data_IF_605290155579
#
_entry.id   IF_605290155579
#
_cell.length_a   1.000
_cell.length_b   1.000
_cell.length_c   1.000
_cell.angle_alpha   90.00
_cell.angle_beta   90.00
_cell.angle_gamma   90.00
#
_symmetry.space_group_name_H-M   'P 1'
#
loop_
_entity.id
_entity.type
_entity.pdbx_description
1 polymer ?
#
# COMPACT_ATOMS: atom_id res chain seq x y z
N UNK A 1 26.17 5.77 -11.46
CA UNK A 1 25.93 4.74 -10.40
C UNK A 1 26.38 4.24 -9.52
N UNK A 2 28.09 4.16 -9.73
CA UNK A 2 28.48 3.83 -8.49
C UNK A 2 28.72 5.02 -7.62
N UNK A 3 28.30 6.04 -8.27
CA UNK A 3 28.74 7.42 -6.99
C UNK A 3 27.28 7.27 -5.79
N UNK A 4 26.25 6.56 -6.26
CA UNK A 4 25.38 6.65 -5.26
C UNK A 4 25.74 5.63 -4.28
N UNK A 5 26.47 4.64 -4.87
CA UNK A 5 26.61 3.21 -3.84
C UNK A 5 28.25 3.99 -3.27
N UNK A 6 28.52 4.64 -3.35
CA UNK A 6 29.80 5.04 -2.64
C UNK A 6 29.14 5.76 -1.63
N UNK A 7 28.01 6.69 -2.12
CA UNK A 7 27.06 7.66 -1.05
C UNK A 7 27.02 6.97 0.14
N UNK A 8 25.95 5.66 0.08
CA UNK A 8 25.18 4.99 0.49
C UNK A 8 26.11 4.38 1.69
N UNK A 9 27.18 3.99 1.08
CA UNK A 9 28.26 3.16 1.51
C UNK A 9 29.39 4.22 2.70
N UNK A 10 29.46 5.51 2.56
CA UNK A 10 30.21 6.15 3.02
C UNK A 10 29.52 7.37 3.71
N UNK A 11 28.85 7.88 3.42
CA UNK A 11 28.16 9.28 4.15
C UNK A 11 26.51 8.55 4.88
N UNK A 12 27.05 9.10 6.67
CA UNK A 12 25.16 8.37 6.90
C UNK A 12 24.34 9.99 6.68
N UNK A 13 23.09 9.50 6.66
CA UNK A 13 22.35 10.25 6.18
C UNK A 13 22.09 11.25 7.41
N UNK A 14 21.92 12.59 6.57
CA UNK A 14 21.96 13.58 7.78
C UNK A 14 20.73 14.17 7.90
N UNK A 15 19.58 13.93 6.93
CA UNK A 15 18.39 14.06 6.62
C UNK A 15 17.41 13.12 6.82
N UNK A 16 16.25 13.25 6.89
CA UNK A 16 15.13 11.90 6.80
C UNK A 16 14.89 11.91 5.42
N UNK A 17 14.76 13.07 4.97
CA UNK A 17 14.75 12.82 2.93
C UNK A 17 15.31 11.97 2.40
N UNK A 18 16.73 12.37 3.13
CA UNK A 18 18.00 11.80 2.52
C UNK A 18 18.04 10.15 2.90
N UNK A 19 17.41 9.99 4.35
CA UNK A 19 17.13 8.32 4.66
C UNK A 19 16.37 7.61 3.55
N UNK A 20 14.99 8.38 3.42
CA UNK A 20 13.88 8.15 2.63
C UNK A 20 14.53 7.50 1.26
N UNK A 21 15.46 8.41 0.88
CA UNK A 21 15.82 8.31 -0.72
C UNK A 21 16.75 7.67 -0.92
N UNK A 22 17.89 7.07 0.28
CA UNK A 22 18.72 5.98 -0.12
C UNK A 22 18.16 4.32 0.54
N UNK A 23 17.25 4.69 0.97
CA UNK A 23 16.37 3.29 1.76
C UNK A 23 15.45 2.60 0.89
N UNK A 24 14.48 3.36 0.61
CA UNK A 24 14.12 3.75 -1.21
C UNK A 24 14.70 3.17 -2.22
N UNK A 25 15.83 3.51 -2.49
CA UNK A 25 17.00 3.02 -3.41
C UNK A 25 17.60 1.47 -3.17
N UNK A 26 17.98 1.11 -1.94
CA UNK A 26 18.25 0.07 -1.56
C UNK A 26 17.37 -0.76 -1.76
N UNK A 27 16.08 -0.77 -1.81
CA UNK A 27 14.81 -1.56 -1.60
C UNK A 27 14.52 -2.43 -3.29
N UNK A 28 15.08 -1.23 -4.08
CA UNK A 28 14.82 -1.49 -5.12
C UNK A 28 16.31 -1.66 -6.09
N UNK A 29 17.10 -1.82 -5.64
CA UNK A 29 18.24 -2.53 -6.42
C UNK A 29 18.46 -0.96 -7.08
N UNK A 30 18.61 0.69 -7.02
CA UNK A 30 18.81 1.60 -7.30
C UNK A 30 17.55 1.79 -8.58
N UNK A 31 16.67 1.35 -8.85
CA UNK A 31 15.41 1.13 -9.49
C UNK A 31 16.31 0.34 -10.84
N UNK A 32 16.72 -0.47 -10.68
CA UNK A 32 17.34 -1.61 -11.96
C UNK A 32 16.44 -2.79 -12.04
N UNK A 33 15.02 -2.84 -11.20
CA UNK A 33 14.35 -4.15 -11.43
C UNK A 33 13.13 -3.77 -11.47
N UNK A 34 12.12 -3.22 -12.47
CA UNK A 34 10.44 -3.11 -12.60
C UNK A 34 10.11 -4.63 -11.33
N UNK A 35 10.43 -5.74 -11.44
CA UNK A 35 9.89 -6.63 -11.05
C UNK A 35 9.78 -6.43 -9.39
N UNK A 36 10.80 -6.05 -8.52
CA UNK A 36 10.96 -6.04 -7.70
C UNK A 36 10.04 -4.76 -7.05
N UNK A 37 9.93 -3.89 -8.08
CA UNK A 37 9.42 -3.04 -7.63
C UNK A 37 7.64 -2.94 -7.78
N UNK A 38 7.38 -3.78 -8.59
CA UNK A 38 5.86 -4.32 -8.84
C UNK A 38 5.84 -5.20 -7.67
N UNK A 39 6.60 -6.19 -7.52
CA UNK A 39 6.37 -6.84 -5.91
C UNK A 39 6.04 -5.65 -4.58
N UNK A 40 6.72 -5.02 -4.31
CA UNK A 40 6.59 -3.72 -3.11
C UNK A 40 5.20 -3.36 -3.29
N UNK A 41 4.99 -2.90 -4.93
CA UNK A 41 3.52 -2.03 -5.02
C UNK A 41 2.21 -3.07 -4.40
N UNK A 42 2.42 -4.30 -4.69
CA UNK A 42 1.43 -5.49 -4.72
C UNK A 42 1.60 -5.82 -3.21
N UNK A 43 2.78 -5.72 -2.47
CA UNK A 43 2.23 -6.32 -0.95
C UNK A 43 2.45 -5.08 -0.54
N UNK A 44 2.74 -3.84 -0.77
CA UNK A 44 2.36 -2.59 0.00
C UNK A 44 1.03 -2.01 -0.37
N UNK A 45 0.38 -1.88 -1.12
CA UNK A 45 -0.78 -2.05 -1.33
C UNK A 45 -2.17 -3.21 -0.96
N UNK A 46 -1.53 -4.31 -0.27
CA UNK A 46 -2.63 -4.97 -0.08
C UNK A 46 -2.29 -4.53 1.67
N UNK A 47 -1.17 -4.25 2.27
CA UNK A 47 -1.06 -3.83 3.77
C UNK A 47 -1.78 -2.38 3.90
N UNK A 48 -1.86 -1.43 3.20
CA UNK A 48 -2.81 -0.55 3.15
C UNK A 48 -4.66 -0.75 2.83
N UNK A 49 -4.44 -2.10 2.07
CA UNK A 49 -6.15 -2.37 1.94
C UNK A 49 -6.39 -3.37 3.15
N UNK A 50 -5.58 -3.28 4.37
CA UNK A 50 -6.23 -4.44 5.18
C UNK A 50 -7.21 -2.94 6.09
N UNK A 51 -6.41 -2.46 6.52
CA UNK A 51 -7.25 -1.45 7.50
C UNK A 51 -8.46 -0.72 6.91
N UNK A 52 -8.50 -0.59 5.02
CA UNK A 52 -9.13 -0.28 4.81
C UNK A 52 -10.50 -0.59 4.78
N UNK A 53 -10.52 -1.96 4.54
CA UNK A 53 -11.05 -3.19 4.63
C UNK A 53 -11.80 -3.27 6.09
N UNK A 54 -11.59 -3.08 7.09
CA UNK A 54 -11.61 -3.42 8.23
C UNK A 54 -13.06 -2.08 8.76
N UNK A 55 -12.52 -1.12 8.32
CA UNK A 55 -13.57 -0.03 8.52
C UNK A 55 -14.60 -0.17 7.69
N UNK A 56 -14.52 -0.24 6.59
CA UNK A 56 -15.97 -0.41 5.42
C UNK A 56 -16.89 -1.82 6.17
N UNK A 57 -16.12 -2.80 6.85
CA UNK A 57 -16.79 -3.46 6.71
C UNK A 57 -17.99 -3.90 8.61
N UNK A 58 -18.20 -2.29 8.46
CA UNK A 58 -19.04 -2.33 10.07
C UNK A 58 -20.57 -3.39 10.14
N UNK A 59 -20.27 -4.53 9.23
CA UNK A 59 -21.52 -5.44 9.71
C UNK A 59 -20.57 -6.38 10.12
N UNK A 60 -19.34 -6.26 10.55
CA UNK A 60 -19.11 -7.23 11.36
C UNK A 60 -19.68 -7.23 12.98
N UNK A 61 -20.94 -7.53 13.45
CA UNK A 61 -21.23 -7.70 14.65
C UNK A 61 -20.33 -8.51 15.19
N UNK A 62 -18.88 -7.84 16.68
CA UNK A 62 -18.24 -8.50 16.96
C UNK A 62 -18.83 -9.13 18.27
N UNK A 63 -20.47 -9.74 18.58
CA UNK A 63 -21.24 -9.27 19.45
C UNK A 63 -21.95 -10.79 19.65
N UNK A 64 -22.12 -11.33 18.19
CA UNK A 64 -22.32 -12.89 18.00
C UNK A 64 -21.78 -14.01 17.55
N UNK A 65 -20.35 -14.22 17.51
CA UNK A 65 -20.03 -15.63 17.06
C UNK A 65 -19.44 -16.37 18.05
N UNK A 66 -20.22 -17.35 18.22
CA UNK A 66 -19.54 -17.97 19.20
C UNK A 66 -19.49 -19.67 17.89
N UNK A 67 -18.36 -20.26 17.67
CA UNK A 67 -17.29 -21.30 16.93
C UNK A 67 -16.45 -21.44 17.03
N UNK A 68 -15.61 -21.65 17.77
CA UNK A 68 -14.39 -22.61 17.70
C UNK A 68 -13.26 -21.92 17.04
N UNK A 69 -12.87 -20.97 17.14
CA UNK A 69 -11.23 -20.64 16.64
C UNK A 69 -10.94 -19.24 17.20
N UNK A 70 -10.08 -18.83 17.24
CA UNK A 70 -10.28 -17.28 17.82
C UNK A 70 -10.75 -16.47 16.17
N UNK A 71 -12.07 -15.91 17.47
CA UNK A 71 -12.78 -15.04 16.51
C UNK A 71 -12.71 -13.69 15.62
N UNK A 72 -11.67 -13.26 16.32
CA UNK A 72 -10.88 -12.17 15.92
C UNK A 72 -10.26 -12.46 14.19
N UNK A 73 -9.50 -13.96 13.71
CA UNK A 73 -9.01 -14.05 13.02
C UNK A 73 -10.14 -14.21 11.80
N UNK A 74 -10.95 -15.34 12.37
CA UNK A 74 -12.23 -15.30 11.31
C UNK A 74 -12.71 -14.41 10.87
N UNK A 75 -12.96 -13.34 11.53
CA UNK A 75 -13.89 -12.32 10.97
C UNK A 75 -13.49 -11.64 10.21
N UNK A 76 -12.10 -11.21 10.27
CA UNK A 76 -10.82 -10.45 9.49
C UNK A 76 -10.74 -11.09 8.08
N UNK A 77 -10.62 -12.24 8.26
CA UNK A 77 -10.34 -13.24 6.89
C UNK A 77 -12.01 -12.80 5.95
N UNK A 78 -13.21 -12.57 6.71
CA UNK A 78 -14.73 -12.39 5.98
C UNK A 78 -14.60 -11.41 5.42
N UNK A 79 -13.90 -10.36 6.38
CA UNK A 79 -14.33 -8.87 6.00
C UNK A 79 -12.83 -8.44 4.84
N UNK A 80 -12.13 -9.34 4.89
CA UNK A 80 -10.70 -8.93 3.70
C UNK A 80 -11.45 -10.25 2.45
N UNK A 81 -12.51 -11.12 2.92
CA UNK A 81 -12.46 -11.68 1.35
C UNK A 81 -14.07 -10.73 0.81
N UNK A 82 -14.67 -10.83 1.79
CA UNK A 82 -16.23 -9.79 1.26
C UNK A 82 -15.64 -8.73 0.60
N UNK A 83 -14.58 -8.14 0.94
CA UNK A 83 -13.88 -6.74 0.33
C UNK A 83 -12.97 -6.68 -0.77
N UNK A 84 -12.60 -7.78 -0.85
CA UNK A 84 -11.36 -7.97 -2.00
C UNK A 84 -11.23 -6.95 -3.13
N UNK A 85 -12.29 -7.08 -3.52
CA UNK A 85 -12.25 -6.13 -5.09
C UNK A 85 -11.88 -4.64 -4.59
N UNK A 86 -11.82 -4.23 -3.38
CA UNK A 86 -11.82 -2.77 -3.32
C UNK A 86 -9.85 -2.70 -3.53
N UNK A 87 -9.53 -4.30 -3.43
CA UNK A 87 -8.04 -3.86 -3.57
C UNK A 87 -7.33 -3.27 -4.64
N UNK A 88 -8.44 -4.04 -5.52
CA UNK A 88 -8.36 -3.91 -7.22
C UNK A 88 -8.30 -2.18 -7.81
N UNK A 89 -9.43 -1.63 -6.64
CA UNK A 89 -9.49 -0.05 -7.18
C UNK A 89 -9.03 0.55 -6.35
N UNK A 90 -8.14 0.42 -5.10
CA UNK A 90 -7.05 0.84 -4.77
C UNK A 90 -5.68 0.93 -5.45
N UNK A 91 -5.33 0.06 -6.08
CA UNK A 91 -4.09 0.16 -7.08
C UNK A 91 -4.41 0.73 -7.98
N UNK A 92 -5.66 1.55 -8.85
CA UNK A 92 -5.54 2.92 -9.47
C UNK A 92 -5.70 4.13 -8.55
N UNK A 93 -4.97 5.01 -8.53
CA UNK A 93 -4.88 6.00 -8.32
C UNK A 93 -5.65 7.21 -8.83
N UNK A 94 -7.41 6.86 -9.68
CA UNK A 94 -8.06 7.56 -10.26
C UNK A 94 -9.12 7.57 -9.37
N UNK A 95 -9.61 6.36 -8.70
CA UNK A 95 -10.79 6.36 -8.00
C UNK A 95 -10.56 6.55 -6.98
N UNK A 96 -11.62 7.26 -6.55
CA UNK A 96 -11.82 8.19 -5.23
C UNK A 96 -13.00 6.82 -4.41
N UNK A 97 -12.39 6.08 -3.08
CA UNK A 97 -13.30 5.13 -1.94
C UNK A 97 -14.86 6.39 -1.90
N UNK A 98 -14.96 7.58 -1.65
CA UNK A 98 -16.05 7.96 -1.90
C UNK A 98 -16.76 7.62 -3.04
N UNK A 99 -17.13 6.97 -4.03
CA UNK A 99 -17.56 6.88 -5.41
C UNK A 99 -17.98 5.46 -4.91
N UNK A 100 -17.51 4.74 -4.41
CA UNK A 100 -17.77 3.21 -4.05
C UNK A 100 -18.35 2.87 -2.82
N UNK A 101 -18.63 4.02 -1.85
CA UNK A 101 -19.24 4.29 -0.47
C UNK A 101 -20.30 5.31 -0.73
N UNK A 102 -21.07 4.92 -1.79
CA UNK A 102 -23.11 5.60 -2.08
C UNK A 102 -23.69 5.43 -1.09
N UNK A 103 -23.08 3.94 -0.90
CA UNK A 103 -24.15 3.38 0.35
C UNK A 103 -23.66 2.94 1.63
N UNK A 104 -22.71 3.94 1.79
CA UNK A 104 -22.48 4.00 3.57
C UNK A 104 -22.63 5.77 4.37
N UNK A 105 -23.68 5.67 4.89
CA UNK A 105 -24.04 6.90 5.51
C UNK A 105 -23.24 7.61 6.44
N UNK A 106 -22.70 6.97 6.56
CA UNK A 106 -21.32 7.58 7.89
C UNK A 106 -19.90 7.34 7.22
N UNK A 107 -19.16 7.87 6.43
CA UNK A 107 -17.47 7.63 5.89
C UNK A 107 -16.94 8.19 7.06
N UNK A 108 -16.45 7.17 7.83
CA UNK A 108 -15.28 7.28 9.15
C UNK A 108 -14.49 8.85 8.29
N UNK A 109 -13.96 9.28 9.21
CA UNK A 109 -12.75 10.18 8.80
C UNK A 109 -11.09 9.53 8.50
N UNK A 110 -11.42 8.53 9.41
CA UNK A 110 -10.25 7.25 9.02
C UNK A 110 -10.27 6.49 7.76
N UNK A 111 -11.16 6.69 7.06
CA UNK A 111 -11.34 5.76 5.22
C UNK A 111 -10.31 6.83 4.18
N UNK A 112 -10.67 8.42 4.81
CA UNK A 112 -9.96 9.19 3.94
C UNK A 112 -8.55 9.07 4.14
N UNK A 113 -7.74 8.96 5.53
CA UNK A 113 -7.19 9.14 5.59
C UNK A 113 -5.99 8.11 5.22
N UNK A 114 -6.59 6.50 5.25
CA UNK A 114 -6.34 5.27 4.39
C UNK A 114 -5.83 5.53 3.13
N UNK A 115 -7.06 6.01 2.65
CA UNK A 115 -7.05 6.38 1.52
C UNK A 115 -5.87 6.99 0.54
N UNK A 116 -5.63 8.11 1.36
CA UNK A 116 -4.18 9.11 1.06
C UNK A 116 -3.08 8.27 1.13
N UNK A 117 -3.26 7.78 2.45
CA UNK A 117 -1.49 6.73 2.60
C UNK A 117 -1.64 5.82 1.40
N UNK A 118 -2.85 5.10 0.83
CA UNK A 118 -2.57 4.43 -0.06
C UNK A 118 -2.53 4.70 -1.60
N UNK A 119 -2.87 5.90 -1.88
CA UNK A 119 -2.32 6.74 -2.87
C UNK A 119 -0.66 7.16 -2.82
N UNK A 120 -0.50 7.54 -2.04
CA UNK A 120 1.07 8.05 -1.97
C UNK A 120 1.89 7.01 -2.08
N UNK A 121 1.40 5.94 -1.33
CA UNK A 121 2.21 4.24 -1.80
C UNK A 121 2.26 3.66 -2.94
N UNK A 122 0.92 3.86 -3.59
CA UNK A 122 1.34 3.21 -4.84
C UNK A 122 1.76 4.21 -5.96
N UNK A 123 1.63 5.64 -5.75
CA UNK A 123 1.85 6.53 -6.52
C UNK A 123 3.32 6.36 -6.80
N UNK A 124 4.17 6.39 -5.49
CA UNK A 124 5.50 6.16 -5.52
C UNK A 124 6.66 4.66 -5.79
N UNK A 125 5.66 3.91 -5.86
CA UNK A 125 6.20 2.31 -6.08
C UNK A 125 5.54 2.72 -8.16
N UNK A 126 4.13 3.14 -8.41
CA UNK A 126 4.34 3.37 -10.04
C UNK A 126 5.67 4.38 -10.63
N UNK A 127 6.26 5.15 -9.73
CA UNK A 127 7.48 5.76 -10.29
C UNK A 127 8.32 4.99 -10.53
N UNK A 128 8.84 4.24 -9.41
CA UNK A 128 9.77 3.48 -9.13
C UNK A 128 9.69 2.55 -10.61
N UNK A 129 9.14 1.79 -11.04
CA UNK A 129 8.15 1.08 -12.12
C UNK A 129 8.93 2.09 -13.23
N UNK A 130 8.17 2.83 -13.53
CA UNK A 130 8.47 3.58 -14.88
C UNK A 130 9.64 4.21 -15.07
N UNK A 131 10.44 4.85 -13.93
CA UNK A 131 12.08 4.89 -13.75
C UNK A 131 12.81 3.49 -14.00
N UNK A 132 12.47 2.82 -13.67
CA UNK A 132 13.38 1.12 -14.10
C UNK A 132 12.89 0.83 -15.31
N UNK A 133 11.72 1.32 -16.03
CA UNK A 133 11.65 0.77 -17.42
C UNK A 133 12.37 1.76 -18.57
N UNK A 134 12.15 3.26 -18.25
CA UNK A 134 12.98 4.23 -18.84
C UNK A 134 14.58 3.78 -18.82
N UNK A 135 15.45 3.36 -18.06
CA UNK A 135 16.44 2.29 -17.78
C UNK A 135 16.82 1.63 -18.46
N UNK A 136 16.02 0.23 -18.81
CA UNK A 136 15.97 -0.70 -19.77
C UNK A 136 15.71 -0.55 -21.14
N UNK A 137 14.95 0.49 -21.60
CA UNK A 137 14.71 1.13 -22.55
C UNK A 137 16.09 1.77 -23.23
N UNK A 138 17.07 2.08 -22.68
CA UNK A 138 18.60 2.37 -23.68
C UNK A 138 19.59 1.02 -23.19
#
# INVERSE_FOLDING_TARGET
MEYYHLIVKHERPRQLSEFLILWSSYSNNFAQSWLRALYGLLFASLICYIPIAIVISNKLDFTNIDILGNPLIGNLLIALRDNFKLWFILLNLTHRISELAENITNISTWLYFWDMISRIVVAYFIFQIVTAFRKFSR
#
